data_IF_831534965599
#
_entry.id   IF_831534965599
#
_cell.length_a   1.000
_cell.length_b   1.000
_cell.length_c   1.000
_cell.angle_alpha   90.00
_cell.angle_beta   90.00
_cell.angle_gamma   90.00
#
_symmetry.space_group_name_H-M   'P 1'
#
loop_
_entity.id
_entity.type
_entity.pdbx_description
1 polymer ?
#
# COMPACT_ATOMS: atom_id res chain seq x y z
N UNK A 1 17.78 102.31 -29.69
CA UNK A 1 17.57 102.39 -31.20
C UNK A 1 16.99 101.22 -31.85
N UNK A 2 15.80 101.28 -32.57
CA UNK A 2 14.85 102.68 -33.21
C UNK A 2 13.32 102.74 -32.63
N UNK A 3 12.55 103.13 -32.92
CA UNK A 3 11.25 103.99 -32.70
C UNK A 3 10.07 102.97 -33.24
N UNK A 4 8.68 103.57 -33.02
CA UNK A 4 7.79 102.69 -33.66
C UNK A 4 7.05 103.15 -34.69
N UNK A 5 6.32 103.13 -35.28
CA UNK A 5 4.48 103.55 -35.04
C UNK A 5 3.48 103.09 -34.80
N UNK A 6 2.41 103.71 -34.07
CA UNK A 6 1.43 104.56 -34.57
C UNK A 6 0.64 104.77 -35.62
N UNK A 7 -0.47 105.24 -35.66
CA UNK A 7 -1.93 105.27 -36.38
C UNK A 7 -2.45 104.11 -36.84
N UNK A 8 -4.20 103.88 -36.55
CA UNK A 8 -4.97 105.17 -37.01
C UNK A 8 -6.47 104.66 -36.73
N UNK A 9 -7.36 105.45 -35.77
CA UNK A 9 -8.60 106.06 -36.42
C UNK A 9 -9.58 105.61 -37.04
N UNK A 10 -10.92 105.26 -36.35
CA UNK A 10 -12.30 105.34 -37.78
C UNK A 10 -12.89 104.40 -36.69
N UNK A 11 -14.33 104.76 -36.24
CA UNK A 11 -15.17 106.19 -36.31
C UNK A 11 -16.42 105.80 -35.61
N UNK A 12 -17.22 106.73 -35.15
CA UNK A 12 -18.13 106.55 -34.84
C UNK A 12 -19.37 106.19 -35.57
N UNK A 13 -20.44 105.33 -34.43
CA UNK A 13 -21.90 104.98 -34.96
C UNK A 13 -22.34 104.88 -33.85
N UNK A 14 -23.11 106.07 -33.32
CA UNK A 14 -24.41 105.61 -32.02
C UNK A 14 -25.47 104.99 -32.56
N UNK A 15 -26.15 103.95 -31.63
CA UNK A 15 -27.53 104.62 -31.28
C UNK A 15 -27.96 103.14 -30.77
N UNK A 16 -28.85 103.78 -29.42
CA UNK A 16 -29.96 103.35 -28.86
C UNK A 16 -29.72 102.94 -27.64
N UNK A 17 -29.48 103.36 -26.50
CA UNK A 17 -30.08 102.65 -24.93
C UNK A 17 -31.85 102.21 -24.89
N UNK A 18 -31.89 100.83 -24.79
CA UNK A 18 -33.09 100.05 -24.07
C UNK A 18 -32.65 100.47 -22.80
N UNK A 19 -33.54 101.00 -21.75
CA UNK A 19 -33.77 100.64 -20.25
C UNK A 19 -34.43 99.22 -20.58
N UNK A 20 -33.92 98.85 -19.32
CA UNK A 20 -34.32 97.55 -18.67
C UNK A 20 -33.49 96.55 -17.83
N UNK A 21 -33.12 97.04 -16.87
CA UNK A 21 -32.28 96.02 -15.58
C UNK A 21 -33.64 94.53 -15.48
N UNK A 22 -32.58 93.35 -15.35
CA UNK A 22 -33.09 92.50 -14.46
C UNK A 22 -32.14 91.09 -14.85
N UNK A 23 -31.50 91.05 -13.60
CA UNK A 23 -30.94 89.57 -13.39
C UNK A 23 -29.22 89.25 -13.98
N UNK A 24 -28.55 89.43 -13.01
CA UNK A 24 -27.91 88.19 -12.59
C UNK A 24 -26.93 87.05 -13.26
N UNK A 25 -25.40 87.45 -13.14
CA UNK A 25 -24.31 86.51 -13.09
C UNK A 25 -24.77 85.31 -12.88
N UNK A 26 -23.98 84.73 -13.81
CA UNK A 26 -23.88 83.11 -13.89
C UNK A 26 -22.02 82.90 -14.58
N UNK A 27 -21.60 81.78 -14.20
CA UNK A 27 -20.48 81.32 -14.92
C UNK A 27 -18.69 82.21 -14.56
N UNK A 28 -18.33 81.71 -12.81
CA UNK A 28 -17.09 81.61 -12.95
C UNK A 28 -16.72 80.78 -11.92
N UNK A 29 -17.66 79.90 -11.33
CA UNK A 29 -17.62 79.11 -9.88
C UNK A 29 -18.07 77.78 -10.71
N UNK A 30 -17.13 77.14 -11.65
CA UNK A 30 -17.32 75.73 -12.38
C UNK A 30 -16.48 75.11 -12.63
N UNK A 31 -14.93 75.62 -12.42
CA UNK A 31 -14.17 75.04 -13.13
C UNK A 31 -13.20 74.72 -11.60
N UNK A 32 -13.27 74.97 -10.05
CA UNK A 32 -12.92 74.82 -9.23
C UNK A 32 -13.58 73.28 -8.17
N UNK A 33 -14.76 73.28 -8.78
CA UNK A 33 -15.58 72.33 -8.36
C UNK A 33 -15.42 70.63 -9.19
N UNK A 34 -14.86 70.77 -9.92
CA UNK A 34 -14.26 69.56 -10.90
C UNK A 34 -13.58 69.21 -10.47
N UNK A 35 -12.32 69.37 -9.76
CA UNK A 35 -11.17 69.11 -10.10
C UNK A 35 -10.95 68.05 -8.24
N UNK A 36 -11.84 69.16 -7.14
CA UNK A 36 -11.72 68.66 -5.75
C UNK A 36 -12.84 67.31 -5.56
N UNK A 37 -13.55 67.17 -6.69
CA UNK A 37 -14.41 65.83 -6.71
C UNK A 37 -13.55 65.25 -7.96
N UNK A 38 -13.11 65.00 -8.66
CA UNK A 38 -12.05 63.92 -9.34
C UNK A 38 -11.07 63.30 -8.03
N UNK A 39 -10.76 63.98 -7.26
CA UNK A 39 -9.29 63.84 -6.58
C UNK A 39 -10.26 63.03 -5.52
N UNK A 40 -11.39 63.12 -4.38
CA UNK A 40 -12.03 62.44 -3.59
C UNK A 40 -12.94 61.39 -4.31
N UNK A 41 -13.31 61.07 -5.18
CA UNK A 41 -13.89 60.17 -5.51
C UNK A 41 -13.00 58.89 -6.16
N UNK A 42 -11.39 59.51 -6.77
CA UNK A 42 -10.66 58.35 -7.02
C UNK A 42 -9.79 57.72 -5.83
N UNK A 43 -9.73 58.42 -4.45
CA UNK A 43 -9.55 57.86 -3.68
C UNK A 43 -10.68 56.49 -3.41
N UNK A 44 -11.60 56.99 -2.99
CA UNK A 44 -12.63 55.66 -2.63
C UNK A 44 -12.83 54.90 -3.40
N UNK A 45 -12.88 54.58 -4.91
CA UNK A 45 -12.90 53.55 -5.90
C UNK A 45 -11.87 52.82 -5.35
N UNK A 46 -10.40 53.22 -5.61
CA UNK A 46 -9.48 52.63 -5.19
C UNK A 46 -9.37 51.62 -3.73
N UNK A 47 -9.87 52.61 -3.33
CA UNK A 47 -10.12 51.82 -1.41
C UNK A 47 -11.35 50.40 -1.61
N UNK A 48 -11.99 50.80 -2.48
CA UNK A 48 -12.98 49.97 -2.85
C UNK A 48 -12.88 48.58 -3.84
N UNK A 49 -12.05 49.13 -4.61
CA UNK A 49 -11.23 48.53 -5.63
C UNK A 49 -10.39 47.18 -4.78
N UNK A 50 -9.28 47.42 -4.29
CA UNK A 50 -8.57 46.98 -3.10
C UNK A 50 -9.17 45.68 -2.41
N UNK A 51 -10.71 46.24 -1.51
CA UNK A 51 -10.98 45.32 -1.27
C UNK A 51 -11.85 44.42 -1.45
N UNK A 52 -12.41 44.58 -2.56
CA UNK A 52 -12.76 43.13 -3.26
C UNK A 52 -11.75 42.68 -4.16
N UNK A 53 -10.96 42.93 -4.20
CA UNK A 53 -9.23 42.24 -4.63
C UNK A 53 -9.37 41.57 -3.76
N UNK A 54 -9.10 41.74 -1.88
CA UNK A 54 -8.38 41.17 -1.15
C UNK A 54 -9.72 40.33 -0.85
N UNK A 55 -11.10 40.87 -0.59
CA UNK A 55 -12.25 39.81 -0.64
C UNK A 55 -12.00 38.77 -1.60
N UNK A 56 -11.54 39.03 -3.15
CA UNK A 56 -11.38 37.89 -3.79
C UNK A 56 -10.04 36.61 -3.39
N UNK A 57 -9.29 37.19 -2.87
CA UNK A 57 -8.16 36.52 -2.74
C UNK A 57 -8.59 35.45 -1.29
N UNK A 58 -9.41 35.86 -0.49
CA UNK A 58 -9.83 35.34 1.00
C UNK A 58 -10.87 34.28 0.46
N UNK A 59 -11.33 34.21 -1.11
CA UNK A 59 -12.39 33.50 -1.00
C UNK A 59 -12.01 32.03 -1.98
N UNK A 60 -10.88 32.48 -2.45
CA UNK A 60 -9.66 31.22 -3.49
C UNK A 60 -9.39 30.26 -2.73
N UNK A 61 -8.77 31.09 -1.21
CA UNK A 61 -8.08 30.14 -0.25
C UNK A 61 -8.48 28.80 0.16
N UNK A 62 -9.72 28.69 0.25
CA UNK A 62 -10.78 27.42 0.83
C UNK A 62 -10.96 26.19 -0.57
N UNK A 63 -9.64 25.84 -1.23
CA UNK A 63 -9.87 25.52 -2.29
C UNK A 63 -8.51 24.01 -3.16
N UNK A 64 -7.72 23.76 -2.28
CA UNK A 64 -7.00 23.08 -2.45
C UNK A 64 -7.61 21.78 -1.77
N UNK A 65 -7.94 20.82 -2.14
CA UNK A 65 -8.66 19.46 -1.78
C UNK A 65 -6.62 18.79 -1.61
N UNK A 66 -6.73 18.38 -0.18
CA UNK A 66 -5.81 17.88 0.17
C UNK A 66 -5.86 16.14 -0.32
N UNK A 67 -5.79 16.03 -1.58
CA UNK A 67 -6.20 14.83 -2.49
C UNK A 67 -4.76 13.92 -1.81
N UNK A 68 -5.15 12.75 -1.13
CA UNK A 68 -4.30 11.56 -0.98
C UNK A 68 -4.03 10.87 -2.58
N UNK A 69 -2.89 11.11 -2.99
CA UNK A 69 -2.32 10.64 -4.45
C UNK A 69 -2.16 8.57 -4.22
N UNK A 70 -2.29 8.46 -5.29
CA UNK A 70 -2.20 6.62 -5.10
C UNK A 70 -1.27 6.20 -4.90
N UNK A 71 0.23 7.14 -4.12
CA UNK A 71 1.36 6.50 -3.50
C UNK A 71 0.70 6.56 -2.34
N UNK A 72 0.36 7.10 -1.84
CA UNK A 72 -0.73 7.23 -0.18
C UNK A 72 -1.51 6.06 -0.21
N UNK A 73 -2.33 5.67 -0.94
CA UNK A 73 -2.91 4.25 -0.85
C UNK A 73 -2.53 2.54 -1.01
N UNK A 74 -1.24 2.87 -0.04
CA UNK A 74 -0.77 1.74 0.43
C UNK A 74 -1.41 0.59 0.73
N UNK A 75 -1.90 -0.37 1.04
CA UNK A 75 -2.28 -1.56 1.90
C UNK A 75 -1.68 -2.32 2.61
N UNK A 76 -2.23 -2.72 3.72
CA UNK A 76 -1.58 -2.71 4.86
C UNK A 76 -0.82 -4.34 4.29
N UNK A 77 -0.70 -4.76 3.51
CA UNK A 77 0.25 -6.07 2.86
C UNK A 77 1.50 -5.63 1.95
N UNK A 78 1.35 -4.31 1.30
CA UNK A 78 2.54 -4.03 0.71
C UNK A 78 3.08 -3.06 1.71
N UNK A 79 2.42 -2.96 2.89
CA UNK A 79 3.87 -1.72 3.94
C UNK A 79 4.40 -3.16 4.63
N UNK A 80 3.59 -4.02 4.91
CA UNK A 80 4.29 -5.11 5.89
C UNK A 80 3.85 -6.45 5.37
N UNK A 81 4.60 -6.94 4.41
CA UNK A 81 5.02 -8.13 3.72
C UNK A 81 5.07 -9.13 4.75
N UNK A 82 4.55 -10.41 4.49
CA UNK A 82 4.83 -11.74 4.69
C UNK A 82 5.83 -12.36 3.98
N UNK A 83 7.03 -12.95 4.22
CA UNK A 83 7.76 -13.14 3.58
C UNK A 83 7.77 -15.08 3.93
N UNK A 84 7.95 -15.99 3.00
CA UNK A 84 7.64 -17.22 3.58
C UNK A 84 9.12 -17.91 2.61
N UNK A 85 9.75 -18.60 3.88
CA UNK A 85 10.99 -19.07 4.01
C UNK A 85 10.94 -20.83 4.41
N UNK A 86 12.03 -21.13 3.17
CA UNK A 86 12.19 -22.59 3.28
C UNK A 86 13.28 -22.84 4.38
N UNK A 87 12.88 -23.61 5.02
CA UNK A 87 13.69 -24.20 6.21
C UNK A 87 14.10 -25.60 6.41
N UNK A 88 15.59 -26.32 6.15
CA UNK A 88 15.70 -27.69 6.59
C UNK A 88 15.37 -27.89 8.09
N UNK A 89 14.91 -28.80 8.93
CA UNK A 89 15.14 -29.52 9.58
C UNK A 89 15.54 -30.71 10.04
N UNK A 90 16.50 -31.04 11.13
CA UNK A 90 17.56 -31.96 11.16
C UNK A 90 17.91 -32.19 12.55
N UNK A 91 17.78 -33.91 12.47
CA UNK A 91 18.84 -34.28 13.63
C UNK A 91 19.64 -35.54 13.26
N UNK A 92 20.92 -35.00 14.22
CA UNK A 92 21.99 -35.81 13.95
C UNK A 92 21.79 -36.91 14.84
N UNK A 93 21.77 -38.15 14.49
CA UNK A 93 21.77 -39.83 14.89
C UNK A 93 23.56 -40.09 14.79
N UNK A 94 23.69 -40.21 16.21
CA UNK A 94 25.39 -40.61 16.66
C UNK A 94 25.60 -42.28 16.19
N UNK A 95 26.34 -42.82 15.42
CA UNK A 95 26.78 -44.08 15.24
C UNK A 95 27.30 -44.88 16.15
N UNK A 96 27.46 -45.52 16.92
CA UNK A 96 27.70 -46.76 17.91
C UNK A 96 28.34 -48.01 17.08
N UNK A 97 29.52 -48.39 16.87
CA UNK A 97 29.52 -49.51 16.56
C UNK A 97 29.66 -50.85 17.15
N UNK A 98 29.57 -50.49 18.63
CA UNK A 98 29.19 -51.58 19.65
C UNK A 98 27.79 -51.75 19.71
N UNK A 99 26.67 -51.28 19.39
CA UNK A 99 25.18 -51.33 19.37
C UNK A 99 25.11 -51.80 18.31
N UNK A 100 23.95 -52.46 18.18
CA UNK A 100 23.43 -53.54 16.95
C UNK A 100 22.19 -52.71 16.54
N UNK A 101 22.02 -51.23 17.04
CA UNK A 101 20.19 -50.73 17.56
C UNK A 101 20.66 -49.43 18.00
N UNK A 102 19.57 -48.17 17.78
CA UNK A 102 19.35 -47.09 18.49
C UNK A 102 18.98 -46.73 19.91
N UNK A 103 20.30 -46.78 20.61
CA UNK A 103 19.32 -46.03 21.90
C UNK A 103 18.23 -45.87 22.11
N UNK A 104 17.86 -45.90 23.66
CA UNK A 104 16.47 -45.17 23.90
C UNK A 104 16.55 -43.78 23.42
N UNK A 105 17.69 -42.99 23.78
CA UNK A 105 17.41 -41.43 23.63
C UNK A 105 17.18 -41.05 22.55
N UNK A 106 18.00 -41.80 21.73
CA UNK A 106 17.75 -41.66 20.06
C UNK A 106 16.49 -41.81 19.46
N UNK A 107 15.82 -42.96 20.26
CA UNK A 107 14.38 -43.37 19.90
C UNK A 107 13.53 -42.32 20.53
N UNK A 108 13.99 -41.49 21.45
CA UNK A 108 13.28 -40.54 21.99
C UNK A 108 12.91 -39.20 21.11
N UNK A 109 14.70 -38.92 20.39
CA UNK A 109 14.71 -37.94 19.72
C UNK A 109 13.62 -38.08 18.47
N UNK A 110 14.22 -39.12 17.76
CA UNK A 110 13.24 -39.39 16.56
C UNK A 110 11.92 -39.09 16.97
N UNK A 111 11.45 -39.83 17.70
CA UNK A 111 9.94 -39.65 18.26
C UNK A 111 9.17 -37.92 17.82
N UNK A 112 10.30 -37.25 18.50
CA UNK A 112 10.27 -36.15 18.79
C UNK A 112 10.36 -35.37 17.77
N UNK A 113 11.35 -35.47 16.29
CA UNK A 113 11.22 -35.35 14.90
C UNK A 113 10.28 -35.16 14.14
N UNK A 114 9.36 -36.75 14.23
CA UNK A 114 7.89 -37.28 13.47
C UNK A 114 7.07 -36.53 14.03
N UNK A 115 7.49 -36.05 15.51
CA UNK A 115 5.51 -35.07 16.41
C UNK A 115 6.22 -33.61 15.39
N UNK A 116 7.26 -33.22 15.19
CA UNK A 116 7.32 -31.93 14.57
C UNK A 116 7.17 -32.32 12.91
N UNK A 117 7.71 -32.86 12.83
CA UNK A 117 7.69 -33.78 11.08
C UNK A 117 5.51 -33.65 10.54
N UNK A 118 4.96 -33.87 11.45
CA UNK A 118 3.37 -34.23 11.28
C UNK A 118 3.11 -32.68 11.53
N UNK A 119 3.49 -31.82 12.54
CA UNK A 119 2.83 -30.55 12.82
C UNK A 119 3.34 -29.48 11.19
N UNK A 120 4.42 -29.78 10.79
CA UNK A 120 4.39 -28.65 10.19
C UNK A 120 5.58 -29.49 8.96
N UNK A 121 5.84 -30.45 8.77
CA UNK A 121 6.67 -30.98 7.57
C UNK A 121 5.91 -31.28 6.85
N UNK A 122 7.24 -30.71 5.29
CA UNK A 122 6.67 -31.21 4.17
C UNK A 122 7.71 -31.89 3.24
N UNK A 123 6.94 -32.82 2.22
CA UNK A 123 7.44 -33.56 1.48
C UNK A 123 8.40 -34.63 2.27
N UNK A 124 9.45 -35.84 1.30
CA UNK A 124 9.69 -36.98 1.98
C UNK A 124 10.88 -36.56 3.70
N UNK A 125 10.99 -37.07 4.40
CA UNK A 125 11.89 -37.32 5.37
C UNK A 125 13.42 -38.11 4.53
N UNK A 126 14.10 -37.22 4.71
CA UNK A 126 15.42 -37.56 4.25
C UNK A 126 16.95 -38.20 4.77
N UNK A 127 16.97 -39.69 4.89
CA UNK A 127 18.16 -40.02 5.90
C UNK A 127 19.18 -40.60 5.49
N UNK A 128 20.27 -39.91 5.41
CA UNK A 128 21.59 -39.52 5.11
C UNK A 128 22.51 -40.17 6.06
N UNK A 129 23.24 -40.98 5.26
CA UNK A 129 24.53 -41.92 5.80
C UNK A 129 25.81 -41.03 5.39
N UNK A 130 26.40 -41.16 5.89
CA UNK A 130 28.00 -40.90 5.84
C UNK A 130 29.04 -41.99 5.10
N UNK A 131 29.61 -41.54 4.11
CA UNK A 131 30.26 -42.94 3.45
C UNK A 131 31.58 -42.90 2.93
N UNK A 132 32.59 -43.36 2.55
CA UNK A 132 34.21 -43.03 2.50
C UNK A 132 34.78 -43.22 3.68
N UNK A 133 34.41 -43.85 4.70
CA UNK A 133 34.63 -44.06 5.89
C UNK A 133 35.05 -45.59 6.31
N UNK A 134 35.91 -45.72 7.49
CA UNK A 134 36.55 -47.27 8.23
C UNK A 134 35.14 -47.74 8.57
N UNK A 135 34.07 -46.66 8.87
CA UNK A 135 32.63 -47.30 9.69
C UNK A 135 31.44 -47.32 8.73
N UNK A 136 31.68 -47.47 7.35
CA UNK A 136 30.49 -47.68 6.52
C UNK A 136 29.80 -48.46 6.37
N UNK A 137 29.87 -49.61 6.66
CA UNK A 137 28.56 -50.73 7.39
C UNK A 137 27.99 -50.43 8.39
N UNK A 138 28.61 -49.62 9.58
CA UNK A 138 27.79 -49.01 10.61
C UNK A 138 26.79 -48.10 10.74
N UNK A 139 27.59 -47.36 9.35
CA UNK A 139 26.36 -46.05 9.30
C UNK A 139 25.19 -46.44 8.07
N UNK A 140 25.51 -47.63 7.91
CA UNK A 140 24.16 -48.07 7.24
C UNK A 140 23.74 -49.10 7.77
N UNK A 141 23.83 -50.01 9.04
CA UNK A 141 23.19 -50.57 9.36
C UNK A 141 22.38 -49.17 10.45
N UNK A 142 22.85 -48.44 11.11
CA UNK A 142 22.70 -47.15 11.45
C UNK A 142 21.27 -46.30 10.58
N UNK A 143 21.76 -46.15 9.76
CA UNK A 143 20.69 -45.88 8.56
C UNK A 143 19.47 -46.53 8.58
N UNK A 144 19.69 -47.76 8.57
CA UNK A 144 18.60 -49.00 8.61
C UNK A 144 17.33 -48.67 9.51
N UNK A 145 18.45 -49.05 10.61
CA UNK A 145 17.62 -48.80 12.23
C UNK A 145 16.87 -47.46 12.08
N UNK A 146 17.42 -46.16 11.56
CA UNK A 146 16.68 -45.28 11.65
C UNK A 146 15.58 -44.71 10.84
N UNK A 147 15.46 -45.80 9.43
CA UNK A 147 14.43 -46.00 8.67
C UNK A 147 13.42 -46.45 9.21
N UNK A 148 13.60 -47.61 9.97
CA UNK A 148 13.07 -48.79 10.88
C UNK A 148 12.12 -48.23 11.83
N UNK A 149 13.32 -47.14 12.66
CA UNK A 149 12.44 -46.33 13.68
C UNK A 149 11.18 -45.24 12.90
N UNK A 150 11.59 -44.87 12.33
CA UNK A 150 10.33 -43.83 11.69
C UNK A 150 9.29 -44.23 11.01
N UNK A 151 9.46 -45.39 10.41
CA UNK A 151 8.25 -46.51 10.28
C UNK A 151 7.17 -47.25 11.29
N UNK A 152 8.24 -47.80 12.61
CA UNK A 152 7.46 -47.92 13.18
C UNK A 152 6.61 -46.56 14.20
N UNK A 153 6.97 -45.37 14.11
CA UNK A 153 6.59 -44.16 14.56
C UNK A 153 5.18 -43.76 13.61
N UNK A 154 5.31 -44.54 12.24
CA UNK A 154 3.98 -44.41 11.45
C UNK A 154 4.59 -43.36 10.38
N UNK A 155 5.46 -43.48 10.29
CA UNK A 155 5.97 -42.72 8.64
C UNK A 155 6.32 -43.97 7.33
N UNK A 156 5.65 -44.08 6.70
CA UNK A 156 5.78 -45.08 5.09
C UNK A 156 6.69 -44.93 4.58
N UNK A 157 7.14 -46.05 4.53
CA UNK A 157 8.81 -46.37 3.84
C UNK A 157 8.88 -45.48 1.98
N UNK A 158 8.12 -45.14 1.94
CA UNK A 158 7.74 -44.29 0.23
C UNK A 158 7.85 -42.79 0.96
N UNK A 159 7.50 -42.56 2.17
CA UNK A 159 7.79 -41.28 2.14
C UNK A 159 9.35 -40.74 3.26
N UNK A 160 10.27 -42.00 3.03
CA UNK A 160 11.55 -42.28 3.72
C UNK A 160 12.51 -42.06 2.48
N UNK A 161 13.21 -41.17 2.15
CA UNK A 161 14.08 -41.09 0.86
C UNK A 161 15.43 -41.23 1.40
N UNK A 162 16.41 -41.90 0.72
CA UNK A 162 17.89 -42.52 1.21
C UNK A 162 18.60 -41.36 0.58
N UNK A 163 19.77 -41.01 1.23
CA UNK A 163 20.87 -39.96 1.23
C UNK A 163 22.06 -40.31 1.17
N UNK A 164 23.68 -40.25 0.14
CA UNK A 164 24.78 -40.28 1.27
C UNK A 164 25.58 -38.81 1.00
N UNK A 165 26.11 -38.91 2.41
CA UNK A 165 27.43 -37.82 2.09
C UNK A 165 28.71 -38.02 2.69
N UNK A 166 29.71 -37.86 1.71
CA UNK A 166 31.30 -38.08 2.25
C UNK A 166 31.37 -37.51 3.75
N UNK A 167 32.60 -38.15 4.48
CA UNK A 167 32.52 -37.62 5.76
C UNK A 167 34.02 -37.28 5.33
N UNK A 168 34.58 -36.07 4.98
CA UNK A 168 35.95 -35.37 4.75
C UNK A 168 36.10 -35.06 6.38
N UNK A 169 36.79 -36.48 7.13
CA UNK A 169 37.40 -36.13 8.26
C UNK A 169 36.49 -35.11 9.57
N UNK A 170 34.91 -35.02 9.33
CA UNK A 170 34.50 -34.90 10.62
C UNK A 170 33.41 -35.82 11.01
N UNK A 171 32.93 -35.43 12.42
CA UNK A 171 32.02 -36.81 13.40
C UNK A 171 31.41 -37.32 12.41
N UNK A 172 30.87 -38.62 12.13
CA UNK A 172 30.46 -39.40 11.34
C UNK A 172 28.48 -39.73 11.96
N UNK A 173 27.96 -39.45 11.61
CA UNK A 173 26.60 -38.90 12.21
C UNK A 173 25.47 -39.39 10.92
N UNK A 174 24.67 -40.42 11.10
CA UNK A 174 23.17 -39.90 10.41
C UNK A 174 22.77 -39.10 10.64
N UNK A 175 22.12 -38.41 9.32
CA UNK A 175 21.70 -37.18 9.51
C UNK A 175 19.83 -37.27 8.96
N UNK A 176 18.88 -37.05 10.16
CA UNK A 176 17.40 -36.90 9.77
C UNK A 176 17.04 -35.51 9.16
N UNK A 177 16.85 -35.58 8.08
CA UNK A 177 16.02 -34.16 7.82
C UNK A 177 14.36 -34.15 6.87
N UNK A 178 13.80 -33.24 7.51
CA UNK A 178 12.74 -33.03 6.23
C UNK A 178 12.70 -31.62 6.34
N UNK A 179 11.67 -30.70 5.24
CA UNK A 179 11.64 -29.69 5.03
C UNK A 179 10.69 -28.75 5.45
N UNK A 180 10.54 -27.70 6.18
CA UNK A 180 9.38 -26.86 6.92
C UNK A 180 9.31 -25.36 6.15
N UNK A 181 8.02 -24.98 6.47
CA UNK A 181 8.33 -23.27 5.76
C UNK A 181 7.72 -22.59 7.19
N UNK A 182 8.15 -21.48 6.68
CA UNK A 182 8.04 -20.48 7.97
C UNK A 182 7.83 -19.15 7.62
N UNK A 183 6.34 -18.55 8.15
CA UNK A 183 5.98 -17.41 7.85
C UNK A 183 6.74 -15.93 8.35
N UNK A 184 6.96 -14.89 8.19
CA UNK A 184 7.89 -13.88 8.76
C UNK A 184 6.96 -12.80 7.99
N UNK A 185 6.79 -11.83 9.39
CA UNK A 185 6.14 -10.51 8.86
C UNK A 185 7.26 -9.29 8.80
N UNK A 186 6.91 -8.19 8.06
CA UNK A 186 8.10 -7.08 8.34
C UNK A 186 8.22 -6.61 9.94
N UNK A 187 9.29 -6.40 10.90
CA UNK A 187 9.53 -5.74 11.91
C UNK A 187 8.73 -4.59 12.22
N UNK A 188 7.77 -4.33 13.26
CA UNK A 188 6.80 -3.42 13.75
C UNK A 188 7.95 -2.80 14.31
N UNK A 189 7.50 -0.98 14.95
CA UNK A 189 8.00 -0.23 15.55
C UNK A 189 8.27 0.99 15.01
N UNK A 190 7.89 1.70 13.64
CA UNK A 190 8.93 2.16 12.95
C UNK A 190 7.81 3.42 12.91
N UNK A 191 8.16 4.83 13.87
CA UNK A 191 7.51 5.97 14.04
C UNK A 191 7.88 7.12 13.14
N UNK A 192 8.43 7.18 12.14
CA UNK A 192 9.21 8.08 11.30
C UNK A 192 7.51 8.16 10.69
N UNK A 193 7.45 9.43 10.56
CA UNK A 193 7.00 10.18 9.47
C UNK A 193 5.33 10.00 10.09
N UNK A 194 5.15 9.49 11.32
CA UNK A 194 3.81 9.76 11.88
C UNK A 194 3.02 11.00 11.79
N UNK A 195 3.92 12.30 12.24
CA UNK A 195 2.83 13.47 12.44
C UNK A 195 2.65 13.70 11.37
N UNK A 196 3.20 13.64 9.90
CA UNK A 196 2.88 13.57 8.58
C UNK A 196 1.58 13.25 8.24
N UNK A 197 1.45 11.54 8.56
CA UNK A 197 0.60 10.56 8.34
C UNK A 197 -1.01 11.34 9.09
N UNK A 198 -0.79 12.09 10.32
CA UNK A 198 -1.79 12.29 11.15
C UNK A 198 -2.27 14.09 10.12
N UNK A 199 -1.50 14.32 10.31
CA UNK A 199 -1.98 15.66 9.44
C UNK A 199 -2.82 15.27 8.13
N UNK A 200 -2.43 14.68 7.36
CA UNK A 200 -2.94 14.75 6.31
C UNK A 200 -3.84 13.48 6.05
N UNK A 201 -4.22 13.18 7.00
CA UNK A 201 -5.30 11.94 7.51
C UNK A 201 -4.87 10.23 6.49
N UNK A 202 -3.86 10.23 6.90
CA UNK A 202 -3.34 8.94 6.20
C UNK A 202 -2.67 7.47 6.75
N UNK A 203 -3.05 6.49 6.58
CA UNK A 203 -2.46 5.34 8.03
C UNK A 203 -1.47 5.95 8.52
N UNK A 204 -1.04 5.68 9.56
CA UNK A 204 0.36 5.83 9.99
C UNK A 204 1.21 4.74 9.63
N UNK A 205 2.32 4.48 10.31
CA UNK A 205 3.33 3.69 9.43
C UNK A 205 3.28 2.10 9.96
N UNK A 206 2.98 2.06 11.28
CA UNK A 206 2.28 0.65 11.72
C UNK A 206 0.93 0.31 11.71
N UNK A 207 0.30 1.38 11.19
CA UNK A 207 -1.13 0.43 11.00
C UNK A 207 -1.17 -0.89 10.05
N UNK A 208 -2.25 -1.76 10.75
CA UNK A 208 -1.72 -3.25 10.58
C UNK A 208 -0.49 -4.36 10.83
N UNK A 209 0.56 -3.80 11.56
CA UNK A 209 1.32 -4.37 11.56
C UNK A 209 1.26 -5.70 12.45
N UNK A 210 0.66 -5.36 13.39
CA UNK A 210 0.37 -6.76 14.66
C UNK A 210 -0.64 -7.55 14.00
N UNK A 211 -1.49 -6.84 13.26
CA UNK A 211 -2.23 -7.69 12.90
C UNK A 211 -1.87 -8.80 11.44
N UNK A 212 -0.67 -8.40 10.23
CA UNK A 212 0.70 -9.31 10.17
C UNK A 212 1.00 -10.20 10.31
N UNK A 213 1.79 -9.59 11.97
CA UNK A 213 2.65 -10.36 12.94
C UNK A 213 1.80 -11.57 13.42
N UNK A 214 0.42 -11.58 13.51
CA UNK A 214 -0.54 -12.51 14.16
C UNK A 214 -0.85 -13.36 12.75
N UNK A 215 -1.42 -13.07 11.65
CA UNK A 215 -1.50 -13.77 10.52
C UNK A 215 -0.15 -14.40 10.52
N UNK A 216 1.19 -13.80 10.69
CA UNK A 216 1.99 -15.24 10.28
C UNK A 216 2.31 -15.79 11.18
N UNK A 217 1.67 -15.34 12.58
CA UNK A 217 2.28 -16.67 13.81
C UNK A 217 0.86 -17.67 13.69
N UNK A 218 0.04 -17.38 13.26
CA UNK A 218 -1.19 -18.03 13.31
C UNK A 218 -1.38 -18.82 12.27
N UNK A 219 -0.83 -19.39 10.65
CA UNK A 219 -0.90 -19.78 9.73
C UNK A 219 -0.63 -20.87 9.71
N UNK A 220 -1.45 -21.90 9.52
CA UNK A 220 -1.42 -23.52 9.46
C UNK A 220 -0.07 -23.84 8.62
N UNK A 221 -0.46 -23.72 7.48
CA UNK A 221 0.86 -23.73 6.58
C UNK A 221 1.12 -22.78 6.00
N UNK A 222 2.54 -21.88 5.97
CA UNK A 222 2.91 -20.84 5.59
C UNK A 222 3.24 -20.74 3.90
N UNK A 223 3.10 -21.95 3.62
CA UNK A 223 3.07 -21.75 2.01
C UNK A 223 1.86 -21.32 1.24
N UNK A 224 0.20 -21.34 1.81
CA UNK A 224 -0.70 -20.75 1.47
C UNK A 224 -0.61 -19.09 0.80
N UNK A 225 0.22 -18.59 2.16
CA UNK A 225 0.73 -16.97 1.93
C UNK A 225 1.26 -16.83 0.84
N UNK A 226 2.10 -17.88 0.37
CA UNK A 226 2.84 -17.42 -1.16
C UNK A 226 2.10 -17.64 -2.14
N UNK A 227 1.11 -18.98 -2.32
CA UNK A 227 0.51 -19.32 -3.09
C UNK A 227 -0.80 -18.27 -4.27
N UNK A 228 -1.28 -17.48 -2.87
CA UNK A 228 -2.65 -16.61 -2.94
C UNK A 228 -1.81 -15.30 -3.48
N UNK A 229 -0.89 -14.88 -3.51
CA UNK A 229 -0.27 -13.26 -3.80
C UNK A 229 -0.58 -12.88 -5.22
N UNK A 230 -1.47 -14.46 -6.08
CA UNK A 230 -1.81 -13.49 -7.18
C UNK A 230 -3.67 -13.59 -7.45
N UNK A 231 -3.76 -12.48 -6.76
CA UNK A 231 -5.19 -11.83 -7.00
C UNK A 231 -4.67 -10.69 -7.49
N UNK A 232 -6.09 -10.51 -8.77
CA UNK A 232 -5.96 -9.48 -9.51
C UNK A 232 -5.97 -8.26 -8.81
N UNK A 233 -5.19 -6.88 -9.04
CA UNK A 233 -5.51 -5.44 -8.62
C UNK A 233 -6.83 -5.48 -8.02
N UNK A 234 -7.27 -5.31 -7.18
CA UNK A 234 -9.15 -4.94 -6.87
C UNK A 234 -9.21 -3.90 -7.37
N UNK A 235 -10.05 -4.25 -8.77
CA UNK A 235 -10.86 -2.66 -9.21
C UNK A 235 -11.98 -2.86 -8.80
N UNK A 236 -12.26 -1.64 -8.08
CA UNK A 236 -13.80 -1.22 -7.42
C UNK A 236 -15.00 -1.52 -8.36
N UNK A 237 -14.75 -1.45 -9.71
CA UNK A 237 -15.29 -1.95 -11.27
C UNK A 237 -15.95 -3.52 -11.13
N UNK A 238 -14.65 -3.77 -11.04
CA UNK A 238 -14.72 -5.47 -11.16
C UNK A 238 -14.99 -5.69 -9.69
N UNK A 239 -14.78 -5.77 -8.59
CA UNK A 239 -15.78 -5.44 -7.21
C UNK A 239 -17.29 -5.57 -6.88
N UNK A 240 -17.52 -4.45 -7.76
CA UNK A 240 -18.84 -4.00 -7.82
C UNK A 240 -19.70 -4.66 -8.89
N UNK A 241 -19.33 -5.56 -9.87
CA UNK A 241 -19.83 -6.41 -10.95
C UNK A 241 -20.71 -7.21 -10.40
N UNK A 242 -20.19 -7.73 -9.12
CA UNK A 242 -21.17 -9.05 -9.11
C UNK A 242 -22.08 -8.66 -8.22
N UNK A 243 -22.22 -7.26 -7.55
CA UNK A 243 -23.40 -7.02 -6.71
C UNK A 243 -24.14 -6.06 -7.59
N UNK A 244 -24.20 -5.46 -8.58
CA UNK A 244 -24.90 -4.88 -9.19
C UNK A 244 -25.81 -5.80 -10.21
N UNK A 245 -24.71 -7.08 -10.42
CA UNK A 245 -25.47 -7.95 -11.05
C UNK A 245 -26.28 -8.42 -10.26
N UNK A 246 -26.24 -8.84 -9.25
CA UNK A 246 -26.92 -9.71 -8.01
C UNK A 246 -28.10 -8.76 -7.62
N UNK A 247 -28.45 -7.78 -8.07
CA UNK A 247 -29.16 -6.09 -8.35
C UNK A 247 -30.00 -6.04 -9.04
N UNK A 248 -29.39 -6.80 -10.21
CA UNK A 248 -30.37 -6.22 -11.40
C UNK A 248 -31.96 -7.53 -11.72
N UNK A 249 -33.03 -6.67 -12.14
CA UNK A 249 -34.19 -7.13 -11.81
C UNK A 249 -34.14 -8.63 -12.72
N UNK A 250 -33.04 -8.68 -13.59
CA UNK A 250 -33.05 -10.40 -14.21
C UNK A 250 -32.84 -11.42 -13.35
N UNK A 251 -31.54 -11.12 -12.73
CA UNK A 251 -31.40 -11.77 -11.65
C UNK A 251 -31.97 -12.08 -10.63
N UNK A 252 -32.83 -12.75 -10.48
CA UNK A 252 -33.67 -13.72 -9.52
C UNK A 252 -33.13 -14.54 -8.78
N UNK A 253 -33.15 -14.67 -7.80
CA UNK A 253 -32.88 -15.78 -6.72
C UNK A 253 -33.88 -16.48 -6.92
N UNK A 254 -33.82 -18.19 -7.54
CA UNK A 254 -34.24 -19.20 -6.97
C UNK A 254 -35.01 -19.96 -5.87
N UNK A 255 -35.73 -20.66 -5.66
CA UNK A 255 -36.36 -21.02 -4.49
C UNK A 255 -35.00 -21.79 -3.73
N UNK A 256 -33.90 -22.60 -4.53
CA UNK A 256 -32.90 -23.24 -4.49
C UNK A 256 -31.68 -21.67 -3.85
N UNK A 257 -31.30 -20.98 -3.96
CA UNK A 257 -30.46 -19.93 -3.75
C UNK A 257 -29.52 -19.54 -4.93
N UNK A 258 -29.93 -20.39 -5.96
CA UNK A 258 -29.12 -20.06 -7.16
C UNK A 258 -29.49 -18.71 -8.29
N UNK A 259 -28.51 -17.99 -8.79
CA UNK A 259 -28.81 -16.76 -9.26
C UNK A 259 -28.89 -17.51 -11.26
N UNK A 260 -30.57 -17.36 -11.23
CA UNK A 260 -31.15 -17.53 -12.54
C UNK A 260 -31.05 -16.64 -13.56
N UNK A 261 -30.18 -16.27 -14.73
CA UNK A 261 -30.18 -14.82 -15.30
C UNK A 261 -31.18 -14.82 -16.28
N UNK A 262 -32.52 -14.36 -16.15
CA UNK A 262 -34.10 -14.62 -16.98
C UNK A 262 -33.33 -13.79 -18.66
N UNK A 263 -33.02 -15.18 -19.71
CA UNK A 263 -33.48 -14.50 -20.91
C UNK A 263 -32.57 -15.06 -21.90
N UNK A 264 -31.49 -16.15 -21.57
CA UNK A 264 -30.29 -16.40 -22.29
C UNK A 264 -30.98 -18.27 -22.57
N UNK A 265 -30.98 -18.30 -23.62
CA UNK A 265 -30.95 -19.25 -24.13
C UNK A 265 -30.12 -20.43 -24.21
N UNK A 266 -29.94 -21.67 -23.81
CA UNK A 266 -28.50 -22.20 -23.57
C UNK A 266 -27.91 -22.23 -25.38
N UNK A 267 -26.61 -21.49 -25.26
CA UNK A 267 -26.25 -21.81 -26.45
C UNK A 267 -25.64 -23.32 -26.73
N UNK A 268 -26.24 -24.29 -27.51
CA UNK A 268 -25.49 -25.16 -27.62
C UNK A 268 -24.45 -25.62 -27.36
N UNK A 269 -23.96 -26.74 -26.60
CA UNK A 269 -22.82 -27.10 -26.42
C UNK A 269 -22.61 -28.05 -27.53
N UNK A 270 -21.46 -28.04 -28.75
CA UNK A 270 -20.91 -28.33 -29.58
C UNK A 270 -19.66 -29.00 -29.34
#
# INVERSE_FOLDING_TARGET
MPHPPFFSQLSWASLRRPTGFRARAVAVASLAARWVSFWIDRSTNMKQSLLLCAAAILITACGTPLYNGPNQATTVSDRHPISVDQQTMSLSVAIDPTSHGLSRGQLAEIDALVTAYRTRGHGPITVTAPTGTTSDLDAAETAANVRQALNNFGIDYRDIQGSSYRAGGRPETVIVSFTRYVATSSACGVYKGEFVSRMRNMPHPNFGCADRQNLAAMVADPRDLARMQTSDPMDGESAASPVSAAKSPENRVNETGFIDTIGREPVDAR
#
